data_IF_194834167182
#
_entry.id   IF_194834167182
#
_cell.length_a   1.000
_cell.length_b   1.000
_cell.length_c   1.000
_cell.angle_alpha   90.00
_cell.angle_beta   90.00
_cell.angle_gamma   90.00
#
_symmetry.space_group_name_H-M   'P 1'
#
loop_
_entity.id
_entity.type
_entity.pdbx_description
1 polymer ?
#
# COMPACT_ATOMS: atom_id res chain seq x y z
N UNK A 1 -18.83 4.17 -8.48
CA UNK A 1 -18.58 3.67 -7.00
C UNK A 1 -18.26 5.40 -6.20
N UNK A 2 -18.09 5.16 -5.05
CA UNK A 2 -18.16 6.31 -4.11
C UNK A 2 -16.63 6.53 -4.14
N UNK A 3 -15.87 7.58 -4.62
CA UNK A 3 -14.19 7.36 -4.36
C UNK A 3 -13.53 7.45 -3.53
N UNK A 4 -14.08 6.82 -2.04
CA UNK A 4 -13.53 6.75 -0.94
C UNK A 4 -13.55 5.44 -0.33
N UNK A 5 -14.35 4.48 -1.11
CA UNK A 5 -14.44 2.95 -0.42
C UNK A 5 -13.58 1.70 -1.03
N UNK A 6 -13.35 2.15 -2.12
CA UNK A 6 -12.72 1.14 -2.96
C UNK A 6 -11.40 0.56 -2.84
N UNK A 7 -10.85 0.56 -1.98
CA UNK A 7 -9.68 0.11 -0.88
C UNK A 7 -10.34 -0.89 -0.30
N UNK A 8 -11.47 -0.89 0.12
CA UNK A 8 -11.93 -1.93 1.44
C UNK A 8 -11.92 -2.86 0.47
N UNK A 9 -13.02 -2.59 -0.43
CA UNK A 9 -13.17 -3.82 -1.81
C UNK A 9 -11.91 -4.33 -2.25
N UNK A 10 -11.17 -3.48 -2.78
CA UNK A 10 -9.69 -4.31 -3.04
C UNK A 10 -8.79 -4.80 -2.62
N UNK A 11 -9.28 -4.75 -0.66
CA UNK A 11 -8.56 -5.68 0.43
C UNK A 11 -9.16 -6.65 0.19
N UNK A 12 -10.90 -6.96 0.36
CA UNK A 12 -11.74 -7.61 0.24
C UNK A 12 -11.41 -8.93 -0.72
N UNK A 13 -11.09 -8.26 -1.59
CA UNK A 13 -10.69 -9.44 -3.53
C UNK A 13 -9.13 -9.66 -2.76
N UNK A 14 -8.32 -9.34 -2.15
CA UNK A 14 -6.81 -9.60 -2.17
C UNK A 14 -7.01 -11.26 -1.15
N UNK A 15 -7.86 -10.54 -0.18
CA UNK A 15 -8.14 -11.55 0.96
C UNK A 15 -9.03 -13.04 0.26
N UNK A 16 -9.58 -12.68 -0.48
CA UNK A 16 -10.30 -13.73 -1.23
C UNK A 16 -9.64 -14.45 -2.19
N UNK A 17 -8.78 -13.93 -2.89
CA UNK A 17 -8.41 -14.33 -3.85
C UNK A 17 -7.03 -15.42 -3.06
N UNK A 18 -6.26 -14.91 -2.31
CA UNK A 18 -5.43 -15.18 -1.11
C UNK A 18 -5.91 -16.61 -0.43
N UNK A 19 -7.05 -16.40 0.26
CA UNK A 19 -7.77 -17.60 0.90
C UNK A 19 -8.00 -18.88 -0.23
N UNK A 20 -8.91 -18.77 -1.50
CA UNK A 20 -8.62 -19.61 -2.23
C UNK A 20 -7.45 -20.01 -2.82
N UNK A 21 -6.49 -19.38 -2.90
CA UNK A 21 -5.00 -19.77 -3.11
C UNK A 21 -4.61 -20.27 -1.38
N UNK A 22 -4.80 -20.28 -0.48
CA UNK A 22 -4.40 -21.19 0.78
C UNK A 22 -5.59 -22.35 0.33
N UNK A 23 -6.61 -22.48 0.20
CA UNK A 23 -7.05 -23.38 0.11
C UNK A 23 -6.51 -24.58 -0.85
N UNK A 24 -6.24 -24.29 -2.01
CA UNK A 24 -5.72 -24.83 -2.73
C UNK A 24 -4.45 -25.70 -2.59
N UNK A 25 -3.72 -24.83 -1.97
CA UNK A 25 -2.41 -24.70 -2.09
C UNK A 25 -2.40 -26.07 -0.56
N UNK A 26 -3.37 -26.15 0.28
CA UNK A 26 -3.84 -27.21 1.04
C UNK A 26 -3.49 -28.35 0.70
N UNK A 27 -4.69 -28.66 -0.72
CA UNK A 27 -4.59 -29.75 -1.41
C UNK A 27 -3.49 -30.30 -2.41
N UNK A 28 -2.46 -29.71 -1.98
CA UNK A 28 -1.25 -30.17 -3.01
C UNK A 28 -0.01 -31.01 -1.94
N UNK A 29 0.00 -32.32 -1.86
CA UNK A 29 0.43 -33.09 -1.71
C UNK A 29 2.00 -32.84 -0.82
N UNK A 30 2.67 -31.49 -2.04
CA UNK A 30 4.17 -31.01 -1.60
C UNK A 30 3.77 -29.55 -0.34
N UNK A 31 4.58 -29.97 0.79
CA UNK A 31 4.87 -28.22 1.65
C UNK A 31 5.87 -27.57 0.87
N UNK A 32 5.71 -27.12 -0.43
CA UNK A 32 6.84 -25.92 -0.92
C UNK A 32 6.67 -24.80 -0.88
N UNK A 33 7.94 -23.87 -0.79
CA UNK A 33 7.71 -22.23 -1.73
C UNK A 33 6.95 -21.93 -2.73
N UNK A 34 7.29 -23.20 -3.80
CA UNK A 34 6.86 -22.72 -5.27
C UNK A 34 5.87 -22.38 -5.65
N UNK A 35 4.68 -22.56 -4.72
CA UNK A 35 3.52 -22.19 -5.13
C UNK A 35 2.96 -20.86 -5.13
N UNK A 36 3.62 -20.34 -3.48
CA UNK A 36 3.39 -18.46 -3.35
C UNK A 36 4.53 -18.19 -4.14
N UNK A 37 5.28 -18.80 -4.43
CA UNK A 37 6.11 -17.94 -5.47
C UNK A 37 5.99 -17.97 -6.58
N UNK A 38 5.04 -18.83 -7.06
CA UNK A 38 4.67 -19.24 -8.63
C UNK A 38 3.48 -17.80 -8.02
N UNK A 39 2.81 -17.80 -7.15
CA UNK A 39 1.46 -16.39 -7.38
C UNK A 39 2.12 -15.01 -7.67
N UNK A 40 3.49 -15.17 -6.87
CA UNK A 40 3.70 -13.67 -6.88
C UNK A 40 4.69 -13.60 -8.42
N UNK A 41 5.05 -14.25 -8.61
CA UNK A 41 5.59 -14.39 -10.40
C UNK A 41 4.43 -13.73 -11.08
N UNK A 42 3.34 -14.48 -11.04
CA UNK A 42 2.15 -14.32 -11.84
C UNK A 42 1.77 -12.85 -11.49
N UNK A 43 1.46 -12.53 -10.61
CA UNK A 43 0.65 -11.10 -9.55
C UNK A 43 1.55 -9.75 -10.38
N UNK A 44 3.09 -10.24 -10.49
CA UNK A 44 3.43 -9.25 -11.04
C UNK A 44 3.58 -9.34 -12.48
N UNK A 45 3.23 -10.44 -13.28
CA UNK A 45 2.78 -9.94 -14.20
C UNK A 45 1.79 -9.44 -14.85
N UNK A 46 0.35 -9.73 -13.91
CA UNK A 46 -0.43 -8.12 -14.13
C UNK A 46 -0.19 -7.46 -13.56
N UNK A 47 0.56 -7.00 -12.59
CA UNK A 47 0.85 -6.00 -12.34
C UNK A 47 1.37 -4.76 -13.27
N UNK A 48 2.58 -5.45 -13.81
CA UNK A 48 3.39 -4.89 -15.33
C UNK A 48 2.16 -5.14 -16.31
N UNK A 49 1.53 -5.64 -16.39
CA UNK A 49 0.09 -5.38 -17.50
C UNK A 49 -0.64 -4.48 -17.47
N UNK A 50 -0.72 -3.91 -16.35
CA UNK A 50 -1.54 -2.86 -15.75
C UNK A 50 -1.00 -1.84 -16.37
N UNK A 51 0.22 -1.43 -16.65
CA UNK A 51 1.05 -0.11 -17.22
C UNK A 51 1.14 -0.58 -18.96
N UNK A 52 0.87 -1.81 -18.95
CA UNK A 52 1.35 -2.07 -20.59
C UNK A 52 0.38 -1.35 -21.05
N UNK A 53 -1.29 -1.44 -20.88
CA UNK A 53 -2.39 -1.44 -21.77
C UNK A 53 -2.29 -0.17 -22.21
N UNK A 54 -1.71 1.04 -21.87
CA UNK A 54 -1.35 1.94 -22.29
C UNK A 54 -0.36 2.21 -23.42
N UNK A 55 0.24 1.26 -23.62
CA UNK A 55 1.58 0.98 -24.58
C UNK A 55 1.56 0.04 -25.63
N UNK A 56 0.69 -0.97 -25.23
CA UNK A 56 -0.22 -1.65 -26.20
C UNK A 56 -1.14 -1.07 -27.05
N UNK A 57 -2.01 -0.16 -26.37
CA UNK A 57 -2.98 0.39 -27.10
C UNK A 57 -2.92 1.30 -27.93
N UNK A 58 -1.36 1.77 -27.24
CA UNK A 58 -1.08 3.28 -28.40
C UNK A 58 0.09 2.26 -29.70
N UNK A 59 0.50 1.64 -29.47
CA UNK A 59 0.69 0.77 -30.35
C UNK A 59 0.33 -0.51 -31.38
N UNK A 60 -1.04 -0.46 -30.46
CA UNK A 60 -1.75 -0.91 -31.76
C UNK A 60 -2.83 0.01 -32.29
N UNK A 61 -2.93 1.31 -32.13
CA UNK A 61 -3.51 1.98 -32.36
C UNK A 61 -5.02 2.12 -31.34
N UNK A 62 -5.15 1.07 -30.69
CA UNK A 62 -6.36 1.98 -30.00
C UNK A 62 -6.31 3.01 -29.24
N UNK A 63 -7.59 3.96 -29.33
CA UNK A 63 -7.67 5.09 -28.49
C UNK A 63 -8.32 4.67 -27.57
N UNK A 64 -9.19 3.59 -27.62
CA UNK A 64 -10.56 3.48 -26.69
C UNK A 64 -10.55 3.78 -25.31
N UNK A 65 -11.64 4.23 -24.33
CA UNK A 65 -11.17 4.11 -22.86
C UNK A 65 -10.92 2.84 -22.41
N UNK A 66 -10.17 3.14 -21.42
CA UNK A 66 -10.02 2.11 -20.31
C UNK A 66 -11.28 1.08 -20.33
N UNK A 67 -11.43 -0.19 -20.04
CA UNK A 67 -12.57 -1.24 -19.78
C UNK A 67 -13.31 -0.64 -18.82
N UNK A 68 -14.67 0.13 -18.91
CA UNK A 68 -15.47 0.74 -17.87
C UNK A 68 -15.61 -0.36 -17.07
N UNK A 69 -15.56 -1.80 -17.12
CA UNK A 69 -16.28 -2.58 -16.17
C UNK A 69 -14.84 -3.15 -15.01
N UNK A 70 -13.69 -2.92 -15.47
CA UNK A 70 -12.92 -3.48 -14.74
C UNK A 70 -12.29 -1.71 -13.82
N UNK A 71 -12.13 -1.05 -14.41
CA UNK A 71 -12.65 0.53 -13.61
C UNK A 71 -13.34 0.54 -12.43
N UNK A 72 -15.19 0.06 -12.88
CA UNK A 72 -15.96 0.17 -12.09
C UNK A 72 -15.86 -1.36 -10.77
N UNK A 73 -15.26 -1.59 -11.32
CA UNK A 73 -14.84 -3.65 -9.88
C UNK A 73 -13.74 -3.05 -9.64
N UNK A 74 -13.00 -2.18 -9.63
CA UNK A 74 -11.74 -1.79 -8.54
C UNK A 74 -11.10 -3.07 -9.03
N UNK A 75 -11.05 -3.94 -10.38
CA UNK A 75 -9.96 -5.10 -10.16
C UNK A 75 -8.40 -4.37 -10.99
N UNK A 76 -8.30 -3.17 -11.50
CA UNK A 76 -7.23 -2.76 -11.75
C UNK A 76 -6.61 -2.59 -10.50
N UNK A 77 -7.06 -1.75 -9.34
CA UNK A 77 -6.55 -1.52 -8.42
C UNK A 77 -5.92 -2.92 -7.41
N UNK A 78 -7.05 -3.71 -7.81
CA UNK A 78 -6.52 -5.31 -7.10
C UNK A 78 -5.30 -5.68 -7.76
N UNK A 79 -5.49 -6.08 -9.08
CA UNK A 79 -4.14 -6.20 -9.85
C UNK A 79 -2.84 -5.29 -9.27
N UNK A 80 -3.04 -4.15 -9.31
CA UNK A 80 -1.91 -3.22 -8.89
C UNK A 80 -1.32 -3.17 -7.19
N UNK A 81 -2.18 -3.81 -6.33
CA UNK A 81 -1.78 -3.93 -4.88
C UNK A 81 -1.44 -5.22 -4.34
N UNK A 82 -1.55 -6.58 -5.18
CA UNK A 82 -2.09 -7.68 -4.78
C UNK A 82 -0.39 -7.92 -4.66
N UNK A 83 0.38 -8.14 -5.04
CA UNK A 83 2.22 -8.48 -5.62
C UNK A 83 2.21 -7.83 -3.88
N UNK A 84 2.43 -6.14 -3.48
CA UNK A 84 2.60 -5.80 -2.18
C UNK A 84 1.85 -6.65 -1.30
N UNK A 85 0.97 -6.88 -1.27
CA UNK A 85 0.28 -7.73 -0.25
C UNK A 85 0.92 -9.23 -0.34
N UNK A 86 0.96 -10.02 -1.55
CA UNK A 86 1.88 -10.73 -1.33
C UNK A 86 2.94 -10.82 -1.05
N UNK A 87 3.91 -10.11 -1.20
CA UNK A 87 4.92 -9.87 -0.48
C UNK A 87 4.94 -9.54 0.84
N UNK A 88 4.19 -9.11 1.63
CA UNK A 88 4.35 -8.78 3.16
C UNK A 88 4.09 -10.21 3.75
N UNK A 89 2.70 -11.22 3.12
CA UNK A 89 2.55 -12.43 3.25
C UNK A 89 3.79 -13.49 2.83
N UNK A 90 4.78 -12.96 2.26
CA UNK A 90 5.95 -14.22 1.99
C UNK A 90 7.17 -13.73 2.73
N UNK A 91 7.33 -12.82 3.63
CA UNK A 91 7.89 -12.10 4.33
C UNK A 91 7.69 -12.55 5.86
N UNK A 92 6.28 -12.14 5.59
CA UNK A 92 5.82 -13.15 7.06
C UNK A 92 5.88 -14.57 7.12
N UNK A 93 5.41 -15.36 6.30
CA UNK A 93 5.66 -16.49 6.05
C UNK A 93 7.39 -17.28 6.09
N UNK A 94 8.16 -16.46 5.65
CA UNK A 94 9.12 -16.88 5.84
C UNK A 94 10.11 -16.38 6.55
N UNK A 95 9.10 -15.30 7.65
CA UNK A 95 9.99 -14.78 8.56
C UNK A 95 11.39 -14.88 9.06
N UNK A 96 11.81 -16.12 9.70
CA UNK A 96 13.10 -16.48 10.07
C UNK A 96 14.06 -16.08 9.01
N UNK A 97 14.20 -16.72 7.62
CA UNK A 97 15.10 -16.70 6.74
C UNK A 97 14.79 -14.81 6.03
N UNK A 98 14.06 -14.34 5.93
CA UNK A 98 14.01 -12.94 5.87
C UNK A 98 14.79 -12.10 6.97
N UNK A 99 14.31 -12.48 8.38
CA UNK A 99 15.41 -12.03 9.74
C UNK A 99 16.75 -12.30 9.20
N UNK A 100 16.94 -13.33 8.96
CA UNK A 100 18.46 -13.87 8.53
C UNK A 100 19.23 -12.62 7.55
N UNK A 101 18.25 -12.71 6.52
CA UNK A 101 19.09 -11.92 4.97
C UNK A 101 18.98 -10.51 5.87
N UNK A 102 18.36 -9.78 6.30
CA UNK A 102 17.91 -8.61 7.06
C UNK A 102 19.23 -8.49 8.10
N UNK A 103 19.80 -9.23 8.86
CA UNK A 103 20.62 -9.59 9.37
C UNK A 103 22.04 -8.97 8.75
N UNK A 104 22.28 -9.28 8.08
CA UNK A 104 23.42 -9.51 7.29
C UNK A 104 24.05 -8.14 6.92
N UNK A 105 25.23 -7.91 7.06
CA UNK A 105 25.55 -6.42 7.22
C UNK A 105 26.14 -5.96 5.72
N UNK A 106 25.66 -6.96 4.60
CA UNK A 106 25.50 -6.79 3.56
C UNK A 106 24.33 -6.15 2.63
N UNK A 107 23.13 -6.58 3.64
CA UNK A 107 22.29 -6.52 3.40
C UNK A 107 21.61 -4.68 2.82
N UNK A 108 22.01 -4.24 3.77
CA UNK A 108 21.44 -2.69 3.63
C UNK A 108 22.41 -1.58 2.75
N UNK A 109 23.43 -2.04 2.50
CA UNK A 109 24.29 -1.52 1.35
C UNK A 109 23.97 -1.50 0.18
N UNK A 110 23.78 -3.00 0.22
CA UNK A 110 23.13 -3.93 -1.60
C UNK A 110 22.00 -2.91 -1.82
N UNK A 111 20.82 -3.24 -0.61
CA UNK A 111 19.77 -3.07 -1.26
C UNK A 111 19.69 -1.73 -1.49
N UNK A 112 20.03 -0.29 -1.02
CA UNK A 112 20.42 1.12 -1.07
C UNK A 112 20.77 1.38 -2.48
N UNK A 113 21.91 0.53 -2.77
CA UNK A 113 23.02 0.37 -4.27
C UNK A 113 21.68 0.38 -4.96
N UNK A 114 21.27 -0.62 -4.97
CA UNK A 114 20.23 -0.93 -6.07
C UNK A 114 18.90 -0.25 -6.14
N UNK A 115 18.57 0.36 -5.01
CA UNK A 115 17.41 1.48 -4.69
C UNK A 115 17.80 2.49 -5.67
N UNK A 116 18.84 2.92 -5.58
CA UNK A 116 19.64 4.28 -6.36
C UNK A 116 19.74 3.72 -7.49
N UNK A 117 20.35 2.51 -7.89
CA UNK A 117 20.44 2.31 -9.39
C UNK A 117 18.78 1.68 -9.95
N UNK A 118 18.16 1.36 -9.56
CA UNK A 118 16.94 1.69 -9.95
C UNK A 118 15.79 2.78 -10.31
N UNK A 119 16.25 3.75 -9.16
CA UNK A 119 15.55 4.68 -9.23
C UNK A 119 16.56 5.94 -10.33
N UNK A 120 17.95 5.95 -10.62
CA UNK A 120 18.48 6.21 -11.45
C UNK A 120 17.79 6.25 -12.95
N UNK A 121 17.31 4.55 -13.07
CA UNK A 121 17.19 4.04 -14.38
C UNK A 121 15.93 4.47 -15.06
N UNK A 122 15.10 4.69 -13.45
CA UNK A 122 13.42 4.87 -14.24
C UNK A 122 13.61 6.57 -14.14
N UNK A 123 14.70 7.24 -14.10
CA UNK A 123 14.85 8.53 -14.39
C UNK A 123 15.11 8.58 -15.89
N UNK A 124 16.12 7.97 -15.87
CA UNK A 124 16.61 7.87 -17.56
C UNK A 124 15.42 7.01 -18.62
N UNK A 125 15.00 6.22 -18.32
CA UNK A 125 14.01 5.49 -19.28
C UNK A 125 12.61 6.53 -19.07
N UNK A 126 12.40 6.75 -18.18
CA UNK A 126 11.01 8.28 -18.14
C UNK A 126 11.23 8.87 -19.34
N UNK A 127 12.59 9.36 -20.25
CA UNK A 127 12.77 10.15 -21.42
C UNK A 127 12.39 9.14 -22.57
N UNK A 128 12.58 7.81 -22.40
CA UNK A 128 12.91 7.07 -23.71
C UNK A 128 11.23 6.68 -23.76
N UNK A 129 10.29 6.33 -23.06
CA UNK A 129 9.24 5.96 -23.13
C UNK A 129 9.17 4.66 -23.33
N UNK A 130 9.92 3.60 -23.16
CA UNK A 130 10.33 2.68 -23.85
C UNK A 130 9.14 1.44 -22.41
N UNK A 131 8.77 0.30 -22.75
CA UNK A 131 7.80 -0.41 -21.85
C UNK A 131 8.73 -1.22 -20.76
N UNK A 132 9.63 -1.39 -20.56
CA UNK A 132 10.40 -1.75 -20.09
C UNK A 132 10.98 -0.66 -18.67
N UNK A 133 10.74 0.20 -18.84
CA UNK A 133 10.66 1.14 -17.65
C UNK A 133 9.90 1.01 -16.45
N UNK A 134 8.70 0.31 -16.68
CA UNK A 134 8.30 -0.43 -15.04
C UNK A 134 8.87 -1.51 -14.51
N UNK A 135 9.64 -2.16 -14.76
CA UNK A 135 10.16 -3.05 -14.10
C UNK A 135 11.18 -2.34 -12.76
N UNK A 136 12.45 -1.52 -13.54
CA UNK A 136 13.12 -0.80 -12.37
C UNK A 136 12.63 0.11 -11.04
N UNK A 137 11.33 0.29 -11.70
CA UNK A 137 10.17 1.18 -10.85
C UNK A 137 9.50 0.24 -10.18
N UNK A 138 8.81 -0.98 -10.36
CA UNK A 138 8.62 -2.20 -9.40
C UNK A 138 9.83 -2.27 -8.72
N UNK A 139 10.85 -2.52 -8.64
CA UNK A 139 11.86 -3.37 -7.86
C UNK A 139 12.72 -2.49 -7.52
N UNK A 140 12.36 -0.83 -7.48
CA UNK A 140 12.63 0.52 -6.19
C UNK A 140 11.43 0.22 -5.54
N UNK A 141 10.19 0.12 -5.73
CA UNK A 141 9.37 -0.10 -4.56
C UNK A 141 9.42 -1.12 -3.51
N UNK A 142 9.76 -2.18 -4.08
CA UNK A 142 10.12 -2.87 -2.85
C UNK A 142 10.93 -3.23 -2.18
N UNK A 143 12.45 -3.11 -2.93
CA UNK A 143 13.63 -2.25 -2.30
C UNK A 143 13.31 -1.56 -1.31
N UNK A 144 12.64 -0.02 -2.02
CA UNK A 144 12.48 0.99 -0.96
C UNK A 144 11.54 -0.06 0.59
N UNK A 145 10.65 -0.75 0.71
CA UNK A 145 9.36 -1.45 1.20
C UNK A 145 10.41 -2.30 2.17
N UNK A 146 11.26 -2.83 1.85
CA UNK A 146 12.43 -3.92 2.65
C UNK A 146 13.25 -3.16 3.51
N UNK A 147 13.75 -1.80 2.83
CA UNK A 147 14.54 -0.44 3.73
C UNK A 147 13.48 -0.12 5.17
N UNK A 148 11.77 0.07 4.26
CA UNK A 148 11.25 0.58 5.97
C UNK A 148 10.83 -0.77 6.94
N UNK A 149 10.73 -1.94 6.23
CA UNK A 149 10.83 -2.83 7.36
C UNK A 149 11.90 -3.27 8.15
N UNK A 150 13.40 -3.08 7.91
CA UNK A 150 14.43 -3.05 8.24
C UNK A 150 14.66 -1.42 9.00
N UNK A 151 14.31 -0.09 9.13
CA UNK A 151 14.20 0.58 9.68
C UNK A 151 12.82 0.62 10.86
N UNK A 152 11.94 0.13 10.99
CA UNK A 152 10.90 -0.53 11.98
C UNK A 152 11.70 -1.86 12.39
N UNK A 153 12.36 -2.39 12.00
CA UNK A 153 12.87 -3.74 13.27
C UNK A 153 14.19 -2.98 13.56
N UNK A 154 14.73 -2.16 13.30
CA UNK A 154 16.44 -1.01 14.08
C UNK A 154 15.60 -0.64 15.15
N UNK A 155 14.76 0.33 14.90
CA UNK A 155 13.96 1.27 15.98
C UNK A 155 12.91 0.65 16.51
N UNK A 156 12.93 -1.12 17.13
CA UNK A 156 11.69 -1.66 17.26
C UNK A 156 11.78 -1.34 19.23
N UNK A 157 12.88 -1.44 19.31
CA UNK A 157 13.05 -1.09 21.22
C UNK A 157 12.56 0.70 21.22
N UNK A 158 12.81 1.66 20.54
CA UNK A 158 12.62 2.97 20.50
C UNK A 158 10.61 2.62 20.46
N UNK A 159 10.56 2.03 19.23
CA UNK A 159 8.50 2.21 19.06
C UNK A 159 8.25 1.48 20.20
N UNK A 160 8.86 0.29 21.05
CA UNK A 160 8.01 -0.27 21.75
C UNK A 160 8.22 0.75 23.35
N UNK A 161 9.41 1.02 23.73
CA UNK A 161 9.13 1.66 24.96
C UNK A 161 9.09 3.14 25.14
N UNK A 162 8.97 3.84 23.88
CA UNK A 162 8.91 5.37 23.97
C UNK A 162 6.99 5.35 24.12
N UNK A 163 6.46 6.59 24.91
CA UNK A 163 5.01 7.25 24.67
C UNK A 163 4.96 7.40 22.98
N UNK A 164 5.75 7.94 22.10
CA UNK A 164 5.28 8.21 20.47
C UNK A 164 4.93 6.98 19.99
N UNK A 165 6.05 5.95 20.66
CA UNK A 165 6.21 4.39 19.71
C UNK A 165 4.48 3.88 20.42
N UNK A 166 3.48 4.07 21.31
CA UNK A 166 2.52 3.76 21.93
C UNK A 166 1.15 4.32 20.83
N UNK A 167 1.52 5.78 21.12
CA UNK A 167 0.63 6.39 20.55
C UNK A 167 0.63 5.66 18.71
N UNK A 168 1.63 6.29 18.16
CA UNK A 168 1.61 5.17 16.53
C UNK A 168 1.17 4.05 16.72
N UNK A 169 1.91 2.94 17.84
CA UNK A 169 0.79 1.21 17.97
C UNK A 169 -1.16 1.50 18.02
N UNK A 170 -1.36 2.68 18.53
CA UNK A 170 -2.67 2.96 18.90
C UNK A 170 -3.20 3.62 17.93
N UNK A 171 -2.57 4.18 16.96
CA UNK A 171 -3.34 4.83 15.36
C UNK A 171 -3.16 3.61 14.46
N UNK A 172 -2.10 2.52 14.90
CA UNK A 172 -1.72 1.71 14.04
C UNK A 172 -2.88 0.08 14.35
N UNK A 173 -3.11 0.03 15.23
CA UNK A 173 -4.46 -0.82 15.43
C UNK A 173 -5.58 -0.45 15.06
N UNK A 174 -5.87 0.86 15.00
CA UNK A 174 -6.96 1.43 14.48
C UNK A 174 -7.42 2.44 13.03
N UNK A 175 -6.08 1.73 12.33
CA UNK A 175 -6.04 2.39 10.73
C UNK A 175 -7.76 2.26 9.68
N UNK A 176 -7.86 1.14 10.28
CA UNK A 176 -9.40 0.50 9.55
C UNK A 176 -10.28 1.28 9.45
N UNK A 177 -10.54 1.67 11.08
CA UNK A 177 -11.41 2.79 11.39
C UNK A 177 -11.39 3.98 11.06
N UNK A 178 -9.86 4.52 11.17
CA UNK A 178 -9.72 5.37 10.62
C UNK A 178 -10.08 5.85 9.28
N UNK A 179 -9.54 4.76 8.46
CA UNK A 179 -9.72 4.51 6.96
C UNK A 179 -11.47 4.66 6.73
N UNK A 180 -12.52 4.16 7.44
CA UNK A 180 -13.60 4.21 7.22
C UNK A 180 -14.48 5.35 7.10
N UNK A 181 -14.05 6.03 8.45
CA UNK A 181 -14.77 7.15 8.83
C UNK A 181 -14.04 8.48 8.58
N UNK A 182 -12.94 8.57 8.19
CA UNK A 182 -11.89 9.63 7.64
C UNK A 182 -12.71 10.83 6.77
N UNK A 183 -13.90 10.39 5.75
CA UNK A 183 -14.30 10.67 4.75
C UNK A 183 -15.84 11.49 5.54
N UNK A 184 -15.80 11.10 6.17
CA UNK A 184 -16.93 12.14 7.34
C UNK A 184 -16.90 13.05 7.77
N UNK A 185 -15.12 13.17 8.12
CA UNK A 185 -14.30 14.56 8.79
C UNK A 185 -13.44 15.37 7.96
N UNK A 186 -13.92 14.71 6.67
CA UNK A 186 -12.76 15.40 5.44
C UNK A 186 -13.25 16.82 5.43
N UNK A 187 -13.29 18.05 5.73
CA UNK A 187 -13.82 18.78 5.23
C UNK A 187 -13.53 19.55 3.91
N UNK A 188 -14.81 20.03 3.72
CA UNK A 188 -14.19 20.35 2.02
C UNK A 188 -14.61 21.91 2.20
N UNK A 189 -13.01 22.32 1.99
CA UNK A 189 -12.39 23.98 2.59
C UNK A 189 -11.92 24.21 1.49
N UNK A 190 -12.93 24.66 0.32
CA UNK A 190 -12.52 25.71 -0.87
C UNK A 190 -11.55 26.38 -0.44
N UNK A 191 -12.29 27.80 0.23
CA UNK A 191 -11.50 29.03 1.09
C UNK A 191 -10.08 28.45 1.31
N UNK A 192 -9.51 27.46 2.17
CA UNK A 192 -7.89 26.95 1.70
C UNK A 192 -7.35 26.80 0.75
N UNK A 193 -8.21 26.18 -0.13
CA UNK A 193 -7.23 25.49 -1.20
C UNK A 193 -6.98 26.36 -1.97
N UNK A 194 -7.82 27.52 -2.07
CA UNK A 194 -8.01 28.99 -2.71
C UNK A 194 -6.80 29.98 -2.42
N UNK A 195 -7.01 29.96 -1.15
CA UNK A 195 -5.82 30.48 -0.22
C UNK A 195 -4.44 30.63 -0.24
N UNK A 196 -4.37 28.90 -0.38
CA UNK A 196 -3.05 28.21 -0.79
C UNK A 196 -2.41 28.27 -2.55
N UNK A 197 -3.44 28.08 -3.46
CA UNK A 197 -3.83 29.21 -4.51
C UNK A 197 -2.68 30.43 -4.88
N UNK A 198 -3.91 31.15 -4.24
CA UNK A 198 -3.35 32.43 -4.41
C UNK A 198 -1.83 32.89 -3.96
N UNK A 199 -1.38 32.60 -2.36
CA UNK A 199 -0.22 32.61 -1.82
C UNK A 199 0.66 31.47 -2.01
N UNK A 200 1.24 31.34 -3.21
CA UNK A 200 2.26 30.45 -3.68
C UNK A 200 3.07 30.12 -2.60
N UNK A 201 3.05 29.25 -1.43
CA UNK A 201 2.82 29.12 -0.58
C UNK A 201 4.53 28.96 0.04
N UNK A 202 4.48 28.95 1.22
CA UNK A 202 5.51 28.88 2.50
C UNK A 202 5.35 27.32 2.37
N UNK A 203 6.22 26.46 2.04
CA UNK A 203 5.95 24.73 1.91
C UNK A 203 5.88 24.57 3.47
N UNK A 204 6.61 25.23 4.51
CA UNK A 204 6.31 24.95 5.56
C UNK A 204 5.19 25.18 6.71
N UNK A 205 4.36 26.36 5.73
CA UNK A 205 2.85 26.46 6.42
C UNK A 205 2.25 25.23 5.83
N UNK A 206 2.08 25.15 4.51
CA UNK A 206 1.43 24.34 3.77
C UNK A 206 1.71 22.81 4.58
N UNK A 207 2.56 22.58 4.61
CA UNK A 207 2.87 20.99 5.25
C UNK A 207 2.75 21.53 7.25
N UNK A 208 2.68 22.14 7.63
CA UNK A 208 1.91 22.08 9.44
C UNK A 208 0.77 22.62 8.79
N UNK A 209 -0.02 22.63 8.16
CA UNK A 209 -1.47 22.81 8.24
C UNK A 209 -2.13 21.74 7.85
N UNK A 210 -1.59 20.92 6.60
CA UNK A 210 -1.98 19.35 6.40
C UNK A 210 -1.81 18.51 7.32
N UNK A 211 -0.77 18.33 8.40
CA UNK A 211 -0.17 17.70 9.04
C UNK A 211 -1.04 17.50 10.41
N UNK A 212 -1.38 18.83 10.83
CA UNK A 212 -2.39 19.56 11.47
C UNK A 212 -3.93 19.24 11.22
N UNK A 213 -4.04 19.60 10.36
CA UNK A 213 -6.05 18.89 9.59
C UNK A 213 -5.47 17.31 9.86
N UNK A 214 -4.68 16.35 8.98
CA UNK A 214 -4.74 15.18 9.04
C UNK A 214 -4.79 14.87 10.58
N UNK A 215 -3.83 15.29 11.92
CA UNK A 215 -4.40 14.79 13.14
C UNK A 215 -5.51 15.19 13.43
N UNK A 216 -6.40 16.20 13.39
CA UNK A 216 -7.51 16.59 13.42
C UNK A 216 -8.45 15.61 13.04
N UNK A 217 -8.40 15.41 12.10
CA UNK A 217 -9.37 13.78 11.16
C UNK A 217 -9.06 12.68 11.96
N UNK A 218 -7.87 12.21 12.43
CA UNK A 218 -7.46 11.48 13.25
C UNK A 218 -8.15 10.99 14.10
N UNK A 219 -8.17 12.01 14.89
CA UNK A 219 -9.01 12.26 16.18
C UNK A 219 -10.37 12.43 16.52
N UNK A 220 -10.83 12.87 15.44
CA UNK A 220 -12.59 13.09 15.45
C UNK A 220 -12.68 11.50 14.83
N UNK A 221 -11.75 10.44 13.94
CA UNK A 221 -12.05 9.42 13.48
C UNK A 221 -11.98 8.51 14.64
N UNK A 222 -10.95 8.34 15.84
CA UNK A 222 -10.72 7.80 17.18
C UNK A 222 -11.75 7.78 18.34
N UNK A 223 -12.46 9.02 18.14
CA UNK A 223 -13.37 9.18 19.15
C UNK A 223 -14.38 8.53 18.48
N UNK A 224 -14.97 9.16 17.50
CA UNK A 224 -16.25 8.58 17.14
C UNK A 224 -16.09 7.08 17.33
N UNK A 225 -14.89 6.48 16.93
CA UNK A 225 -14.89 4.81 16.52
C UNK A 225 -15.22 4.12 18.08
N UNK A 226 -14.97 5.06 19.27
CA UNK A 226 -14.72 4.56 20.40
C UNK A 226 -16.31 4.93 20.60
N UNK A 227 -17.15 6.03 20.13
CA UNK A 227 -18.37 6.32 20.43
C UNK A 227 -19.13 5.07 20.02
N UNK A 228 -18.78 4.43 18.86
CA UNK A 228 -19.76 3.61 18.20
C UNK A 228 -19.65 2.42 18.81
N UNK A 229 -18.43 1.74 19.46
CA UNK A 229 -17.74 0.74 20.07
C UNK A 229 -18.81 0.58 21.99
N UNK A 230 -19.66 1.46 21.86
CA UNK A 230 -20.02 1.86 23.33
C UNK A 230 -21.61 0.78 23.11
N UNK A 231 -22.22 0.44 21.79
CA UNK A 231 -23.06 -0.16 21.37
C UNK A 231 -22.44 -1.70 21.04
N UNK A 232 -22.97 -2.59 21.61
CA UNK A 232 -22.49 -3.91 21.14
C UNK A 232 -23.32 -4.66 20.26
N UNK A 233 -24.07 -3.93 19.85
CA UNK A 233 -24.78 -4.10 18.43
C UNK A 233 -23.67 -3.83 17.25
N UNK A 234 -23.50 -2.57 17.44
CA UNK A 234 -22.24 -1.64 16.34
C UNK A 234 -20.80 -2.18 16.36
N UNK A 235 -20.84 -3.10 18.01
CA UNK A 235 -19.17 -2.82 18.19
C UNK A 235 -19.04 -4.82 17.34
N UNK A 236 -20.14 -5.42 17.52
CA UNK A 236 -20.06 -6.80 16.60
C UNK A 236 -19.77 -6.75 15.04
N UNK A 237 -20.95 -5.75 14.51
CA UNK A 237 -21.30 -5.51 13.06
C UNK A 237 -19.95 -4.82 11.95
N UNK A 238 -19.85 -3.56 12.80
CA UNK A 238 -18.45 -2.55 11.95
C UNK A 238 -17.64 -3.45 12.60
N UNK A 239 -16.89 -3.45 13.66
CA UNK A 239 -15.66 -3.95 14.21
C UNK A 239 -15.21 -5.42 13.97
N UNK A 240 -16.30 -6.15 14.47
CA UNK A 240 -16.26 -8.04 14.10
C UNK A 240 -15.98 -8.38 15.51
N UNK A 241 -15.97 -7.44 16.56
CA UNK A 241 -15.53 -7.84 17.96
C UNK A 241 -16.94 -8.00 18.90
#
# INVERSE_FOLDING_TARGET
>A
MKAGYWFTLVLLYMLLTYYLFSYAESKLPFKSCIPVVVLFIVSLGFFETCYLPRYFSWALGYKGPQNEFLNYTSLVEMMRYFPFFLFGNIVHRYWQQAQRLMDSKWFLPVVTLLAVVCTIEVLKWHTLRLAWASLPHTLAMFLLLSMVFMFFRYYHDFFEQTRFGSVLQFIGRRTLDIYLLHYFFLPKLPMVGEFFKVNRSNFILETTASFSLAFLVIGFCIVTSQLLRVSPFLKKYLFGK
#
